data_IF_353617135059
#
_entry.id   IF_353617135059
#
_cell.length_a   1.000
_cell.length_b   1.000
_cell.length_c   1.000
_cell.angle_alpha   90.00
_cell.angle_beta   90.00
_cell.angle_gamma   90.00
#
_symmetry.space_group_name_H-M   'P 1'
#
loop_
_entity.id
_entity.type
_entity.pdbx_description
1 polymer ?
#
# COMPACT_ATOMS: atom_id res chain seq x y z
N UNK A 1 -41.84 51.97 5.22
CA UNK A 1 -41.06 52.23 6.33
C UNK A 1 -39.67 51.31 6.25
N UNK A 2 -38.78 52.09 7.12
CA UNK A 2 -37.10 51.44 7.09
C UNK A 2 -37.63 51.54 8.89
N UNK A 3 -36.74 50.28 9.40
CA UNK A 3 -36.07 49.53 10.77
C UNK A 3 -36.76 48.04 10.97
N UNK A 4 -36.03 47.26 11.67
CA UNK A 4 -35.10 47.11 12.47
C UNK A 4 -33.79 46.13 12.29
N UNK A 5 -32.74 46.46 12.52
CA UNK A 5 -31.69 44.90 12.98
C UNK A 5 -32.19 44.66 14.29
N UNK A 6 -32.39 42.91 13.89
CA UNK A 6 -32.25 42.04 15.49
C UNK A 6 -31.23 41.26 14.89
N UNK A 7 -29.84 41.18 15.44
CA UNK A 7 -28.94 40.34 15.58
C UNK A 7 -29.40 38.71 16.38
N UNK A 8 -29.40 38.21 15.39
CA UNK A 8 -29.29 36.51 16.49
C UNK A 8 -28.12 36.12 16.46
N UNK A 9 -27.10 36.34 17.03
CA UNK A 9 -25.94 35.21 17.46
C UNK A 9 -26.58 33.93 18.00
N UNK A 10 -26.17 33.27 16.56
CA UNK A 10 -26.48 31.31 17.32
C UNK A 10 -24.99 31.19 17.14
N UNK A 11 -24.52 30.90 18.28
CA UNK A 11 -22.98 30.37 18.78
C UNK A 11 -23.87 28.61 18.21
N UNK A 12 -23.08 28.31 17.33
CA UNK A 12 -23.35 26.74 16.76
C UNK A 12 -22.69 26.21 18.02
N UNK A 13 -22.48 25.23 18.49
CA UNK A 13 -21.67 24.36 19.18
C UNK A 13 -21.15 23.77 18.97
N UNK A 14 -20.07 23.23 18.93
CA UNK A 14 -18.30 22.60 18.88
C UNK A 14 -19.28 21.44 19.23
N UNK A 15 -19.56 20.53 18.12
CA UNK A 15 -20.10 19.01 18.72
C UNK A 15 -19.16 18.36 17.47
N UNK A 16 -18.28 17.52 18.64
CA UNK A 16 -17.24 16.68 18.50
C UNK A 16 -17.46 16.19 16.97
N UNK A 17 -16.12 16.29 16.08
CA UNK A 17 -15.88 15.36 15.08
C UNK A 17 -15.00 14.34 15.56
N UNK A 18 -16.38 13.02 15.04
CA UNK A 18 -16.30 12.11 15.25
C UNK A 18 -14.22 11.59 15.51
N UNK A 19 -14.37 11.06 16.38
CA UNK A 19 -12.47 10.06 16.77
C UNK A 19 -13.03 9.01 15.35
N UNK A 20 -12.79 9.51 14.15
CA UNK A 20 -12.06 8.03 13.21
C UNK A 20 -11.01 7.86 13.76
N UNK A 21 -10.85 6.61 14.00
CA UNK A 21 -9.57 6.08 14.44
C UNK A 21 -8.76 6.12 13.17
N UNK A 22 -7.82 6.88 13.51
CA UNK A 22 -6.96 6.90 12.44
C UNK A 22 -6.07 5.97 12.43
N UNK A 23 -6.46 4.92 11.95
CA UNK A 23 -5.77 4.15 11.43
C UNK A 23 -5.62 4.74 10.36
N UNK A 24 -4.52 5.70 9.87
CA UNK A 24 -3.80 6.52 9.10
C UNK A 24 -2.75 4.89 8.63
N UNK A 25 -2.84 4.27 7.99
CA UNK A 25 -1.88 3.70 7.78
C UNK A 25 -0.52 3.92 7.67
N UNK A 26 0.23 4.21 8.54
CA UNK A 26 1.61 4.60 8.29
C UNK A 26 2.04 5.02 6.79
N UNK A 27 2.01 5.93 5.87
CA UNK A 27 2.51 6.32 4.48
C UNK A 27 3.88 5.80 4.96
N UNK A 28 4.53 4.37 4.47
CA UNK A 28 5.39 4.21 4.78
C UNK A 28 6.70 4.96 3.64
N UNK A 29 7.36 6.03 4.34
CA UNK A 29 8.13 6.90 3.92
C UNK A 29 9.86 6.55 3.21
N UNK A 30 9.19 4.75 2.97
CA UNK A 30 10.66 4.04 2.39
C UNK A 30 10.16 3.37 1.37
N UNK A 31 10.25 3.73 0.05
CA UNK A 31 9.93 2.57 -1.18
C UNK A 31 10.31 1.65 -0.69
N UNK A 32 9.58 0.03 -1.53
CA UNK A 32 9.89 -1.00 -1.02
C UNK A 32 11.01 -1.35 -2.18
N UNK A 33 12.01 -2.11 -2.10
CA UNK A 33 13.36 -2.06 -2.46
C UNK A 33 12.53 -3.98 -3.47
N UNK A 34 12.89 -3.96 -4.49
CA UNK A 34 13.05 -5.37 -4.84
C UNK A 34 14.30 -5.27 -6.13
N UNK A 35 15.23 -6.50 -6.20
CA UNK A 35 16.37 -6.51 -6.98
C UNK A 35 15.53 -6.57 -8.33
N UNK A 36 16.45 -5.76 -9.29
CA UNK A 36 16.29 -5.68 -10.45
C UNK A 36 15.70 -6.81 -11.49
N UNK A 37 16.61 -8.10 -10.98
CA UNK A 37 16.22 -9.24 -11.80
C UNK A 37 15.64 -10.00 -10.80
N UNK A 38 14.85 -10.06 -9.95
CA UNK A 38 13.53 -10.81 -9.59
C UNK A 38 12.77 -11.09 -11.00
N UNK A 39 12.32 -12.37 -10.76
CA UNK A 39 12.35 -13.43 -9.73
C UNK A 39 13.56 -14.35 -9.25
N UNK A 40 14.84 -13.75 -9.74
CA UNK A 40 15.81 -15.14 -9.80
C UNK A 40 16.38 -15.07 -9.06
N UNK A 41 15.99 -14.50 -7.74
CA UNK A 41 16.44 -14.31 -6.03
C UNK A 41 15.06 -14.60 -5.56
N UNK A 42 14.49 -15.87 -5.39
CA UNK A 42 13.47 -16.34 -4.87
C UNK A 42 13.18 -15.54 -3.33
N UNK A 43 14.15 -16.22 -2.42
CA UNK A 43 14.10 -16.00 -1.03
C UNK A 43 14.03 -14.09 -0.56
N UNK A 44 15.24 -13.65 -1.72
CA UNK A 44 15.37 -12.17 -1.43
C UNK A 44 13.66 -11.39 -1.32
N UNK A 45 13.35 -12.14 -2.47
CA UNK A 45 12.06 -11.39 -3.26
C UNK A 45 10.88 -11.81 -2.05
N UNK A 46 10.77 -12.82 -1.86
CA UNK A 46 9.86 -13.41 -0.77
C UNK A 46 10.10 -12.61 0.67
N UNK A 47 11.87 -12.65 1.22
CA UNK A 47 11.20 -11.82 2.43
C UNK A 47 10.99 -10.46 2.52
N UNK A 48 11.56 -9.40 1.00
CA UNK A 48 10.90 -8.42 0.70
C UNK A 48 9.40 -8.17 0.62
N UNK A 49 8.95 -8.82 -0.05
CA UNK A 49 7.57 -9.07 0.02
C UNK A 49 6.95 -9.52 1.26
N UNK A 50 7.01 -10.19 2.37
CA UNK A 50 6.76 -10.68 3.70
C UNK A 50 6.96 -9.31 4.14
N UNK A 51 8.31 -8.62 4.44
CA UNK A 51 8.22 -7.46 5.08
C UNK A 51 7.21 -6.55 4.79
N UNK A 52 7.40 -6.05 3.11
CA UNK A 52 5.90 -5.41 3.17
C UNK A 52 4.77 -5.22 3.22
N UNK A 53 4.00 -6.73 3.42
CA UNK A 53 2.71 -7.17 3.92
C UNK A 53 2.74 -7.40 5.13
N UNK A 54 3.76 -7.29 5.98
CA UNK A 54 3.45 -7.28 7.57
C UNK A 54 4.07 -5.34 8.10
N UNK A 55 4.30 -4.60 7.32
CA UNK A 55 4.47 -3.13 7.36
C UNK A 55 2.96 -2.84 6.98
N UNK A 56 2.04 -3.33 6.62
CA UNK A 56 0.84 -2.88 5.62
C UNK A 56 0.41 -2.41 4.68
N UNK A 57 1.94 -3.08 3.89
CA UNK A 57 1.69 -2.24 2.15
C UNK A 57 0.70 -2.81 1.30
N UNK A 58 -0.14 -2.27 0.91
CA UNK A 58 -0.95 -2.86 0.08
C UNK A 58 -0.96 -4.08 -1.19
N UNK A 59 -1.69 -4.73 -1.38
CA UNK A 59 -1.19 -5.72 -2.69
C UNK A 59 -1.09 -4.80 -4.19
N UNK A 60 -1.80 -3.86 -4.59
CA UNK A 60 -1.43 -2.98 -5.53
C UNK A 60 0.32 -2.04 -5.19
N UNK A 61 0.32 -1.82 -4.20
CA UNK A 61 1.91 -1.08 -3.73
C UNK A 61 2.54 -2.33 -4.43
N UNK A 62 2.41 -3.35 -3.64
CA UNK A 62 3.86 -4.49 -3.50
C UNK A 62 3.76 -4.80 -5.28
N UNK A 63 3.03 -4.82 -5.88
CA UNK A 63 3.00 -5.73 -7.18
C UNK A 63 3.46 -4.51 -8.05
N UNK A 64 3.01 -3.38 -8.05
CA UNK A 64 3.55 -1.98 -8.54
C UNK A 64 5.02 -1.69 -8.54
N UNK A 65 5.84 -1.98 -7.22
CA UNK A 65 7.31 -2.49 -6.41
C UNK A 65 7.64 -2.70 -7.48
N UNK A 66 7.38 -4.50 -7.21
CA UNK A 66 7.53 -5.31 -8.35
C UNK A 66 7.79 -4.85 -9.82
N UNK A 67 7.11 -4.74 -10.43
CA UNK A 67 6.59 -4.23 -12.04
C UNK A 67 7.65 -2.70 -11.94
N UNK A 68 7.66 -2.47 -11.36
CA UNK A 68 8.54 -1.18 -11.37
C UNK A 68 10.49 -1.91 -11.44
N UNK A 69 10.54 -2.65 -10.52
CA UNK A 69 12.25 -2.51 -10.39
C UNK A 69 12.28 -3.60 -11.26
N UNK A 70 11.41 -4.29 -11.93
CA UNK A 70 11.72 -5.58 -13.33
C UNK A 70 12.60 -4.70 -14.26
N UNK A 71 13.67 -5.20 -14.80
CA UNK A 71 14.58 -5.25 -16.08
C UNK A 71 14.51 -6.34 -17.05
N UNK A 72 13.17 -5.88 -17.85
CA UNK A 72 13.08 -6.86 -18.62
C UNK A 72 14.28 -7.51 -19.64
N UNK A 73 15.29 -6.27 -20.00
CA UNK A 73 16.77 -7.11 -20.28
C UNK A 73 17.04 -8.22 -19.81
N UNK A 74 16.74 -8.20 -18.42
CA UNK A 74 17.39 -9.08 -17.47
C UNK A 74 16.94 -10.78 -17.54
N UNK A 75 15.51 -10.52 -17.26
CA UNK A 75 14.18 -11.10 -16.61
C UNK A 75 13.64 -11.82 -18.08
N UNK A 76 13.94 -10.89 -19.33
CA UNK A 76 12.86 -11.40 -20.20
C UNK A 76 11.31 -11.04 -19.86
N UNK A 77 10.93 -10.80 -19.02
CA UNK A 77 9.45 -10.38 -18.41
C UNK A 77 9.19 -8.68 -18.77
N UNK A 78 8.20 -9.13 -19.57
CA UNK A 78 7.49 -7.38 -20.22
C UNK A 78 7.23 -6.97 -18.67
N UNK A 79 6.44 -6.02 -18.62
CA UNK A 79 5.57 -5.16 -17.55
C UNK A 79 4.54 -5.91 -16.84
N UNK A 80 3.93 -6.51 -17.99
CA UNK A 80 2.47 -6.97 -17.98
C UNK A 80 2.82 -8.59 -17.29
N UNK A 81 3.74 -9.09 -17.76
CA UNK A 81 4.24 -10.71 -17.32
C UNK A 81 4.90 -10.59 -15.94
N UNK A 82 5.52 -9.08 -15.84
CA UNK A 82 6.13 -8.97 -14.53
C UNK A 82 5.21 -8.87 -12.96
N UNK A 83 4.21 -8.04 -13.49
CA UNK A 83 2.80 -7.78 -12.34
C UNK A 83 1.64 -8.86 -12.31
N UNK A 84 2.13 -9.81 -13.22
CA UNK A 84 1.19 -11.31 -13.29
C UNK A 84 1.62 -12.08 -12.87
N UNK A 85 3.40 -12.09 -12.24
CA UNK A 85 4.08 -12.80 -11.43
C UNK A 85 3.76 -12.60 -10.33
N UNK A 86 4.01 -11.01 -9.89
CA UNK A 86 4.27 -11.00 -8.62
C UNK A 86 3.19 -10.53 -7.83
N UNK A 87 1.41 -10.90 -8.41
CA UNK A 87 0.38 -11.19 -8.03
C UNK A 87 0.41 -12.48 -7.47
N UNK A 88 1.25 -13.73 -8.23
CA UNK A 88 0.70 -15.21 -8.31
C UNK A 88 1.76 -15.35 -6.91
N UNK A 89 3.02 -14.68 -6.82
CA UNK A 89 3.45 -14.63 -5.74
C UNK A 89 3.45 -14.33 -4.48
N UNK A 90 2.49 -12.98 -4.60
CA UNK A 90 1.62 -12.52 -3.28
C UNK A 90 0.72 -13.77 -2.75
N UNK A 91 -0.10 -14.61 -3.48
CA UNK A 91 -1.01 -15.42 -3.09
C UNK A 91 -0.47 -16.67 -2.73
N UNK A 92 1.00 -17.05 -3.40
CA UNK A 92 1.41 -18.19 -3.02
C UNK A 92 2.06 -17.85 -1.56
N UNK A 93 3.13 -16.45 -1.20
CA UNK A 93 4.00 -15.95 -0.45
C UNK A 93 2.82 -16.07 1.22
N UNK A 94 2.08 -15.43 0.89
CA UNK A 94 0.64 -15.48 1.73
C UNK A 94 0.70 -16.90 2.71
N UNK A 95 0.46 -17.57 2.06
CA UNK A 95 0.22 -19.20 2.39
C UNK A 95 1.57 -20.12 2.76
N UNK A 96 2.82 -19.88 1.69
CA UNK A 96 3.89 -20.96 2.38
C UNK A 96 5.19 -19.96 3.04
N UNK A 97 5.14 -18.50 2.98
CA UNK A 97 6.31 -17.66 3.46
C UNK A 97 6.02 -16.94 4.50
N UNK A 98 4.75 -16.40 4.77
CA UNK A 98 4.82 -15.06 5.50
C UNK A 98 3.19 -15.70 6.06
N UNK A 99 3.34 -16.66 7.45
CA UNK A 99 2.31 -16.64 7.86
C UNK A 99 1.87 -15.85 9.20
N UNK A 100 0.73 -14.83 8.66
CA UNK A 100 0.51 -14.26 9.84
C UNK A 100 0.26 -12.92 8.87
N UNK A 101 1.22 -12.30 7.97
CA UNK A 101 1.33 -11.38 7.28
C UNK A 101 0.26 -10.67 5.86
N UNK A 102 -0.60 -10.17 6.52
CA UNK A 102 -2.01 -9.55 5.52
C UNK A 102 -1.41 -8.20 4.15
N UNK A 103 -1.50 -9.06 3.25
CA UNK A 103 -1.50 -7.58 2.04
C UNK A 103 -2.90 -6.77 1.77
N UNK A 104 -3.37 -6.26 2.40
CA UNK A 104 -4.51 -5.39 2.68
C UNK A 104 -4.84 -5.17 1.06
#
# INVERSE_FOLDING_TARGET
>A
MRRLFLALSFVIAFVASALMPATLAAAHADPIGFPPDWPNYEMQTEQTMCNAMAQGWSRAQIVGAMQQANNQSVTGLTPAQAAKRANMWIDLGRIKYCPGAIAS
#
